data_IF_113323043851
#
_entry.id   IF_113323043851
#
_cell.length_a   1.000
_cell.length_b   1.000
_cell.length_c   1.000
_cell.angle_alpha   90.00
_cell.angle_beta   90.00
_cell.angle_gamma   90.00
#
_symmetry.space_group_name_H-M   'P 1'
#
loop_
_entity.id
_entity.type
_entity.pdbx_description
1 polymer ?
#
# COMPACT_ATOMS: atom_id res chain seq x y z
N UNK A 1 13.20 -5.79 22.63
CA UNK A 1 12.21 -6.20 22.77
C UNK A 1 11.81 -6.70 21.61
N UNK A 2 11.56 -7.99 21.09
CA UNK A 2 11.39 -8.19 20.31
C UNK A 2 10.04 -7.52 20.07
N UNK A 3 9.50 -7.17 18.59
CA UNK A 3 8.46 -6.64 18.31
C UNK A 3 7.27 -8.21 17.79
N UNK A 4 7.37 -8.65 18.70
CA UNK A 4 6.76 -9.94 18.56
C UNK A 4 4.84 -8.75 18.77
N UNK A 5 4.31 -9.51 17.59
CA UNK A 5 3.11 -9.52 17.31
C UNK A 5 1.72 -10.52 17.90
N UNK A 6 1.95 -11.70 17.60
CA UNK A 6 1.52 -12.93 18.31
C UNK A 6 2.48 -14.19 18.04
N UNK A 7 2.17 -15.15 19.43
CA UNK A 7 3.06 -16.47 19.13
C UNK A 7 1.75 -17.55 19.42
N UNK A 8 2.11 -18.73 18.62
CA UNK A 8 1.44 -19.99 18.23
C UNK A 8 2.30 -21.05 19.00
N UNK A 9 1.85 -21.80 19.20
CA UNK A 9 2.34 -23.22 19.67
C UNK A 9 1.49 -24.12 19.43
N UNK A 10 1.96 -25.00 18.69
CA UNK A 10 1.45 -26.22 18.26
C UNK A 10 2.55 -27.68 18.71
N UNK A 11 2.53 -28.08 19.62
CA UNK A 11 3.15 -29.41 20.45
C UNK A 11 4.22 -29.00 20.47
N UNK A 12 5.75 -29.15 19.87
CA UNK A 12 6.92 -28.95 20.06
C UNK A 12 7.24 -27.68 19.21
N UNK A 13 6.35 -26.93 18.50
CA UNK A 13 6.78 -25.95 17.68
C UNK A 13 6.19 -25.05 18.22
N UNK A 14 6.73 -23.91 17.67
CA UNK A 14 5.94 -22.08 17.96
C UNK A 14 6.34 -21.48 16.38
N UNK A 15 5.12 -20.83 16.26
CA UNK A 15 5.57 -19.75 15.04
C UNK A 15 5.58 -18.30 16.09
N UNK A 16 5.91 -17.69 15.86
CA UNK A 16 6.11 -16.26 16.08
C UNK A 16 5.74 -15.37 15.05
N UNK A 17 4.42 -14.88 15.27
CA UNK A 17 4.94 -13.23 14.22
C UNK A 17 4.70 -11.98 14.54
N UNK A 18 5.85 -11.33 13.67
CA UNK A 18 6.95 -9.90 14.21
C UNK A 18 6.63 -9.14 13.38
N UNK A 19 6.74 -7.72 14.00
CA UNK A 19 6.65 -6.68 12.88
C UNK A 19 7.84 -6.72 12.47
N UNK A 20 8.03 -6.52 10.46
CA UNK A 20 9.12 -6.33 9.94
C UNK A 20 9.54 -5.23 10.30
N UNK A 21 10.94 -4.77 11.01
CA UNK A 21 11.68 -3.54 10.95
C UNK A 21 12.13 -2.95 9.69
N UNK A 22 12.44 -3.69 8.59
CA UNK A 22 12.71 -2.92 7.15
C UNK A 22 11.87 -3.38 6.19
N UNK A 23 10.96 -3.18 5.95
CA UNK A 23 9.88 -3.76 4.82
C UNK A 23 10.28 -2.78 3.67
N UNK A 24 10.16 -3.64 2.84
CA UNK A 24 9.84 -2.73 1.25
C UNK A 24 9.52 -1.76 0.74
N UNK A 25 9.42 -0.93 0.49
CA UNK A 25 8.42 -0.03 -0.02
C UNK A 25 7.76 -0.39 -1.04
N UNK A 26 6.34 -0.91 -1.58
CA UNK A 26 6.02 -1.57 -2.54
C UNK A 26 5.59 -0.57 -3.71
N UNK A 27 6.09 0.82 -3.36
CA UNK A 27 6.44 1.77 -4.91
C UNK A 27 7.40 1.79 -5.38
N UNK A 28 8.08 0.73 -4.53
CA UNK A 28 9.87 0.44 -5.23
C UNK A 28 9.63 -0.69 -6.33
N UNK A 29 8.56 -1.32 -6.38
CA UNK A 29 7.86 -3.03 -7.34
C UNK A 29 7.97 -2.06 -8.70
N UNK A 30 7.25 -2.94 -9.19
CA UNK A 30 7.26 -3.01 -10.61
C UNK A 30 5.16 -2.66 -10.80
N UNK A 31 4.94 -1.47 -10.32
CA UNK A 31 3.93 -1.45 -10.84
C UNK A 31 3.00 -1.01 -11.94
N UNK A 32 1.96 -0.60 -12.07
CA UNK A 32 1.30 -0.23 -13.89
C UNK A 32 0.76 1.02 -13.14
N UNK A 33 0.68 1.27 -11.87
CA UNK A 33 0.27 2.54 -11.89
C UNK A 33 1.38 3.51 -11.14
N UNK A 34 1.56 4.66 -11.64
CA UNK A 34 2.10 5.67 -11.00
C UNK A 34 1.74 6.73 -10.14
N UNK A 35 1.88 6.92 -9.06
CA UNK A 35 1.08 7.59 -8.00
C UNK A 35 2.10 8.96 -7.40
N UNK A 36 1.06 10.10 -8.12
CA UNK A 36 2.04 11.23 -7.65
C UNK A 36 1.03 12.44 -6.40
N UNK A 37 2.09 12.57 -6.07
CA UNK A 37 1.53 13.34 -4.71
C UNK A 37 2.03 15.03 -4.01
N UNK A 38 1.72 15.33 -3.15
CA UNK A 38 1.88 16.35 -3.01
C UNK A 38 1.20 16.84 -1.63
N UNK A 39 2.47 16.41 -0.76
CA UNK A 39 2.23 16.55 1.00
C UNK A 39 2.93 17.23 1.25
N UNK A 40 2.44 18.24 2.45
CA UNK A 40 3.80 19.26 2.89
C UNK A 40 4.64 18.43 4.26
N UNK A 41 3.86 17.54 4.69
CA UNK A 41 4.63 16.91 5.95
C UNK A 41 5.49 15.36 5.50
N UNK A 42 4.99 14.87 4.50
CA UNK A 42 5.21 13.32 4.00
C UNK A 42 5.60 13.20 2.46
N UNK A 43 6.38 12.39 2.08
CA UNK A 43 7.06 12.21 0.95
C UNK A 43 6.27 10.86 0.57
N UNK A 44 5.51 11.26 -0.82
CA UNK A 44 4.38 10.21 -0.42
C UNK A 44 4.17 9.42 -2.17
N UNK A 45 4.29 8.26 -2.33
CA UNK A 45 3.97 8.05 -4.41
C UNK A 45 5.54 7.44 -4.59
N UNK A 46 5.43 7.94 -5.95
CA UNK A 46 6.63 7.73 -6.58
C UNK A 46 7.34 9.05 -6.50
N UNK A 47 8.43 9.07 -6.63
CA UNK A 47 9.46 10.58 -7.02
C UNK A 47 8.87 10.93 -8.06
N UNK A 48 8.99 12.20 -8.38
CA UNK A 48 8.27 13.25 -8.95
C UNK A 48 8.87 14.49 -9.34
N UNK A 49 9.20 15.48 -10.35
CA UNK A 49 10.06 16.58 -10.31
C UNK A 49 8.50 17.61 -10.62
N UNK A 50 7.62 17.47 -10.23
CA UNK A 50 6.48 18.96 -10.24
C UNK A 50 6.63 19.03 -9.33
N UNK A 51 6.59 20.37 -9.04
CA UNK A 51 6.32 21.29 -8.18
C UNK A 51 5.15 21.68 -7.39
N UNK A 52 4.17 21.96 -7.91
CA UNK A 52 2.82 21.64 -7.89
C UNK A 52 1.86 20.53 -8.65
N UNK A 53 0.32 20.59 -8.09
CA UNK A 53 -0.29 19.78 -9.19
C UNK A 53 -0.79 20.15 -10.31
N UNK A 54 -0.77 21.56 -11.01
CA UNK A 54 -1.01 22.33 -12.10
C UNK A 54 0.30 21.79 -13.06
N UNK A 55 1.46 21.47 -12.76
CA UNK A 55 2.66 21.46 -13.64
C UNK A 55 1.66 19.88 -13.48
N UNK A 56 1.78 18.94 -13.21
CA UNK A 56 1.85 17.91 -13.30
C UNK A 56 0.19 17.18 -13.94
N UNK A 57 -0.95 18.38 -13.86
CA UNK A 57 -2.05 17.87 -14.75
C UNK A 57 -2.13 18.54 -15.95
N UNK A 58 -1.10 19.39 -16.11
CA UNK A 58 -0.66 20.29 -17.13
C UNK A 58 -0.19 19.72 -18.35
N UNK A 59 1.47 18.78 -17.49
CA UNK A 59 2.31 17.75 -18.28
C UNK A 59 1.28 17.05 -18.65
N UNK A 60 0.20 16.01 -18.28
CA UNK A 60 -0.47 14.80 -18.85
C UNK A 60 -1.67 15.31 -19.91
N UNK A 61 -2.05 17.24 -19.42
CA UNK A 61 -2.96 17.42 -20.35
C UNK A 61 -2.24 17.76 -22.27
N UNK A 62 -1.14 18.07 -22.07
CA UNK A 62 -0.10 18.03 -23.09
C UNK A 62 0.15 17.01 -24.03
N UNK A 63 0.75 16.27 -22.85
CA UNK A 63 0.72 14.59 -23.54
C UNK A 63 -1.09 13.59 -23.93
N UNK A 64 -1.85 14.39 -23.58
CA UNK A 64 -3.53 13.45 -24.16
C UNK A 64 -3.65 14.26 -25.57
N UNK A 65 -3.09 16.02 -25.50
CA UNK A 65 -3.81 16.47 -26.78
C UNK A 65 -2.36 16.86 -27.68
N UNK A 66 -0.87 16.09 -27.42
CA UNK A 66 0.09 16.48 -28.68
C UNK A 66 0.61 17.62 -28.86
N UNK A 67 0.08 18.28 -28.12
CA UNK A 67 0.73 20.12 -28.62
C UNK A 67 0.75 21.05 -27.31
N UNK A 68 1.73 21.83 -26.79
CA UNK A 68 2.00 22.54 -25.38
C UNK A 68 0.84 23.78 -25.43
N UNK A 69 0.83 24.10 -26.70
CA UNK A 69 -0.38 25.51 -27.36
C UNK A 69 -1.75 25.40 -26.90
N UNK A 70 -1.98 24.09 -27.64
CA UNK A 70 -3.50 23.43 -27.57
C UNK A 70 -3.75 23.36 -26.05
N UNK A 71 -2.45 22.79 -24.91
CA UNK A 71 -3.14 22.25 -23.72
C UNK A 71 -3.31 23.46 -23.09
N UNK A 72 -3.07 24.67 -23.32
CA UNK A 72 -2.32 26.32 -22.49
C UNK A 72 -4.19 27.05 -23.03
N UNK A 73 -4.26 26.74 -24.26
CA UNK A 73 -5.64 26.82 -24.72
C UNK A 73 -7.15 26.28 -24.05
N UNK A 74 -6.74 24.81 -23.59
CA UNK A 74 -7.79 24.25 -23.08
C UNK A 74 -8.10 24.84 -21.85
N UNK A 75 -6.59 24.78 -21.08
CA UNK A 75 -6.56 25.36 -19.49
C UNK A 75 -7.64 26.89 -19.51
N UNK A 76 -6.90 27.94 -20.43
CA UNK A 76 -7.64 28.79 -20.37
C UNK A 76 -9.07 29.00 -21.29
N UNK A 77 -9.61 28.21 -21.64
CA UNK A 77 -11.07 28.11 -22.08
C UNK A 77 -11.70 27.44 -20.80
N UNK A 78 -11.18 26.35 -20.14
CA UNK A 78 -12.30 25.47 -19.10
C UNK A 78 -12.25 27.00 -18.12
N UNK A 79 -11.08 27.34 -18.13
CA UNK A 79 -10.79 28.83 -16.72
C UNK A 79 -11.84 29.58 -16.87
N UNK A 80 -11.79 29.95 -18.25
CA UNK A 80 -13.13 31.46 -18.36
C UNK A 80 -14.22 30.93 -18.79
N UNK A 81 -14.84 29.28 -18.77
CA UNK A 81 -15.99 28.90 -18.57
C UNK A 81 -16.21 28.51 -17.60
N UNK A 82 -15.88 28.62 -16.19
CA UNK A 82 -16.57 28.30 -15.19
C UNK A 82 -16.38 29.81 -14.54
N UNK A 83 -17.52 30.16 -13.87
CA UNK A 83 -17.85 31.05 -13.56
C UNK A 83 -17.23 31.60 -11.74
N UNK A 84 -15.83 32.03 -11.52
CA UNK A 84 -15.00 32.03 -10.47
C UNK A 84 -16.30 32.33 -9.26
N UNK A 85 -16.98 33.26 -8.91
CA UNK A 85 -18.47 33.59 -8.22
C UNK A 85 -18.62 32.48 -7.24
N UNK A 86 -19.41 31.25 -8.44
CA UNK A 86 -20.09 30.40 -7.98
C UNK A 86 -19.06 29.64 -6.89
N UNK A 87 -18.34 29.82 -6.40
CA UNK A 87 -17.67 29.26 -5.47
C UNK A 87 -16.59 29.88 -4.21
N UNK A 88 -17.58 29.14 -3.09
CA UNK A 88 -17.12 29.41 -1.79
C UNK A 88 -15.38 29.66 -1.26
N UNK A 89 -14.34 29.51 -2.34
CA UNK A 89 -12.85 29.45 -1.51
C UNK A 89 -12.18 29.38 -3.27
N UNK A 90 -10.79 30.09 -3.01
CA UNK A 90 -9.79 29.12 -3.84
C UNK A 90 -9.83 28.01 -4.34
N UNK A 91 -9.58 27.15 -3.24
CA UNK A 91 -9.76 25.76 -3.81
C UNK A 91 -11.15 25.19 -4.09
N UNK A 92 -12.15 25.52 -3.66
CA UNK A 92 -13.27 24.49 -5.12
C UNK A 92 -13.48 25.27 -6.30
N UNK A 93 -13.28 26.24 -6.44
CA UNK A 93 -13.18 26.53 -8.04
C UNK A 93 -11.76 25.79 -8.54
N UNK A 94 -10.84 25.78 -7.92
CA UNK A 94 -9.86 25.42 -8.61
C UNK A 94 -10.10 23.55 -9.03
N UNK A 95 -10.91 23.35 -7.94
CA UNK A 95 -11.17 21.60 -8.17
C UNK A 95 -12.10 21.07 -9.18
N UNK A 96 -13.27 22.47 -9.66
CA UNK A 96 -13.60 22.06 -10.71
C UNK A 96 -12.69 22.37 -12.10
N UNK A 97 -11.93 23.90 -12.18
CA UNK A 97 -10.97 23.73 -13.24
C UNK A 97 -10.28 22.30 -12.96
N UNK A 98 -9.84 21.78 -12.63
CA UNK A 98 -9.11 20.32 -11.93
C UNK A 98 -10.23 19.53 -12.96
N UNK A 99 -10.80 19.58 -12.28
CA UNK A 99 -11.94 18.41 -12.72
C UNK A 99 -12.06 18.32 -14.29
N UNK A 100 -12.62 19.38 -15.12
CA UNK A 100 -12.34 19.43 -16.06
C UNK A 100 -11.46 19.47 -16.70
N UNK A 101 -10.36 19.48 -16.18
CA UNK A 101 -9.46 19.11 -17.06
C UNK A 101 -8.71 17.49 -17.15
N UNK A 102 -8.94 16.70 -16.35
CA UNK A 102 -8.83 15.45 -15.87
C UNK A 102 -9.54 14.80 -16.58
N UNK A 103 -11.13 15.44 -17.05
CA UNK A 103 -11.96 14.52 -17.89
C UNK A 103 -11.15 14.72 -19.42
N UNK A 104 -10.75 15.19 -19.92
CA UNK A 104 -10.25 15.56 -21.22
C UNK A 104 -8.78 14.57 -20.82
N UNK A 105 -7.87 14.18 -19.97
CA UNK A 105 -6.83 13.93 -19.32
C UNK A 105 -7.31 12.10 -19.73
N UNK A 106 -8.58 11.62 -19.43
CA UNK A 106 -9.30 10.95 -19.23
C UNK A 106 -9.65 9.98 -20.76
N UNK A 107 -9.43 10.59 -21.98
CA UNK A 107 -8.92 10.07 -23.13
C UNK A 107 -7.74 9.83 -23.16
N UNK A 108 -6.51 9.78 -22.46
CA UNK A 108 -5.63 8.76 -22.68
C UNK A 108 -5.12 8.10 -21.66
N UNK A 109 -5.65 8.50 -20.24
CA UNK A 109 -5.34 7.99 -19.12
C UNK A 109 -6.30 7.40 -18.06
N UNK A 110 -5.97 6.01 -17.72
CA UNK A 110 -6.94 6.01 -16.24
C UNK A 110 -6.35 6.58 -15.20
N UNK A 111 -7.34 7.61 -14.61
CA UNK A 111 -6.87 8.68 -13.43
C UNK A 111 -7.52 8.43 -11.96
N UNK A 112 -7.15 7.83 -10.97
CA UNK A 112 -8.16 8.97 -9.95
C UNK A 112 -7.27 9.27 -9.07
N UNK A 113 -7.73 9.96 -8.01
CA UNK A 113 -7.50 10.92 -7.06
C UNK A 113 -7.30 9.83 -6.13
N UNK A 114 -6.25 10.74 -5.09
CA UNK A 114 -5.46 10.06 -3.82
C UNK A 114 -6.02 11.14 -2.78
N UNK A 115 -6.81 10.40 -1.47
CA UNK A 115 -6.84 11.21 -0.67
C UNK A 115 -5.94 10.76 0.39
N UNK A 116 -5.58 11.39 1.58
CA UNK A 116 -4.88 11.15 2.72
C UNK A 116 -5.67 11.55 4.05
N UNK A 117 -5.57 10.75 5.21
CA UNK A 117 -6.24 10.98 6.12
C UNK A 117 -4.60 10.65 7.53
N UNK A 118 -4.65 11.98 8.28
CA UNK A 118 -3.43 12.13 9.23
C UNK A 118 -3.71 12.22 10.42
N UNK A 119 -4.13 11.36 11.23
CA UNK A 119 -4.85 11.05 12.37
C UNK A 119 -3.87 10.04 13.15
N UNK A 120 -2.87 10.62 13.85
CA UNK A 120 -1.68 10.03 14.95
C UNK A 120 -1.14 8.52 13.83
N UNK A 121 -1.31 8.58 12.93
CA UNK A 121 -1.18 7.39 12.31
C UNK A 121 -1.79 8.09 10.89
N UNK A 122 -1.03 7.78 9.30
CA UNK A 122 -1.79 7.75 8.00
C UNK A 122 -2.36 6.83 7.14
N UNK A 123 -3.51 7.02 6.87
CA UNK A 123 -4.22 6.15 5.27
C UNK A 123 -4.30 7.06 4.36
N UNK A 124 -4.18 6.10 3.20
CA UNK A 124 -4.50 6.79 1.81
C UNK A 124 -5.49 5.53 1.31
N UNK A 125 -6.00 6.31 0.44
CA UNK A 125 -7.27 5.81 -0.76
C UNK A 125 -7.69 6.39 -2.10
N UNK A 126 -8.18 5.98 -2.58
CA UNK A 126 -9.08 6.58 -3.99
C UNK A 126 -10.06 7.44 -3.96
N UNK A 127 -10.62 6.81 -2.22
CA UNK A 127 -11.88 7.60 -1.96
C UNK A 127 -11.66 8.36 -1.00
N UNK A 128 -12.40 9.51 -0.79
CA UNK A 128 -12.31 10.53 0.45
C UNK A 128 -12.69 10.24 1.65
N UNK A 129 -12.33 10.92 2.63
CA UNK A 129 -12.80 10.16 4.20
C UNK A 129 -13.24 11.15 4.79
N UNK A 130 -14.31 11.02 5.59
CA UNK A 130 -15.60 11.92 6.03
C UNK A 130 -14.79 12.73 6.99
N UNK A 131 -13.45 13.03 7.11
CA UNK A 131 -13.03 13.76 8.29
C UNK A 131 -12.67 14.70 7.13
N UNK A 132 -13.33 15.95 8.00
CA UNK A 132 -12.97 17.21 7.31
C UNK A 132 -11.66 18.07 7.60
N UNK A 133 -10.81 17.87 8.90
CA UNK A 133 -10.01 18.56 9.28
C UNK A 133 -8.65 18.23 8.87
N UNK A 134 -8.63 16.31 8.92
CA UNK A 134 -7.07 15.76 9.02
C UNK A 134 -7.29 14.80 7.50
N UNK A 135 -8.01 14.60 6.90
CA UNK A 135 -8.38 14.32 5.19
C UNK A 135 -8.43 15.09 4.24
N UNK A 136 -7.68 14.67 3.09
CA UNK A 136 -7.97 15.85 1.80
C UNK A 136 -7.51 15.10 0.61
N UNK A 137 -7.46 15.22 -0.55
CA UNK A 137 -6.86 15.20 -1.82
C UNK A 137 -5.68 15.49 -1.72
N UNK A 138 -4.58 14.79 -1.63
CA UNK A 138 -3.31 14.63 -1.71
C UNK A 138 -2.26 14.29 -3.21
N UNK A 139 -2.97 13.91 -4.17
CA UNK A 139 -2.62 13.28 -5.14
C UNK A 139 -3.35 12.60 -6.48
N UNK A 140 -2.68 11.89 -7.08
CA UNK A 140 -3.35 11.04 -8.30
C UNK A 140 -2.23 9.87 -8.47
N UNK A 141 -3.13 8.57 -8.44
CA UNK A 141 -2.63 7.54 -9.23
C UNK A 141 -3.52 7.20 -10.53
N UNK A 142 -2.41 7.25 -11.76
CA UNK A 142 -2.70 7.27 -13.31
C UNK A 142 -1.82 6.08 -13.77
N UNK A 143 -2.68 5.72 -15.40
CA UNK A 143 -1.46 4.64 -16.20
C UNK A 143 -2.00 5.20 -17.38
N UNK A 144 -1.49 5.15 -18.56
CA UNK A 144 -1.77 5.77 -19.60
C UNK A 144 -2.65 4.30 -20.63
N UNK A 145 -3.39 4.76 -21.37
CA UNK A 145 -4.45 3.33 -21.75
C UNK A 145 -3.28 2.71 -22.89
N UNK A 146 -2.25 3.29 -23.32
CA UNK A 146 -1.20 2.60 -24.30
C UNK A 146 -0.56 1.38 -23.72
N UNK A 147 -0.04 1.75 -22.14
CA UNK A 147 0.54 0.73 -21.15
C UNK A 147 -0.52 -0.10 -21.54
N UNK A 148 -1.80 -0.05 -20.42
CA UNK A 148 -2.41 -0.98 -20.28
C UNK A 148 -3.08 -1.93 -21.41
N UNK A 149 -2.86 -1.51 -22.87
CA UNK A 149 -3.31 -2.42 -23.89
C UNK A 149 -1.95 -3.11 -24.41
N UNK A 150 -0.96 -2.37 -23.62
CA UNK A 150 0.58 -3.29 -23.58
C UNK A 150 0.42 -4.60 -22.55
N UNK A 151 -0.28 -4.38 -21.28
CA UNK A 151 -0.20 -5.54 -20.49
C UNK A 151 -1.14 -6.48 -20.89
N UNK A 152 -2.25 -6.43 -21.31
CA UNK A 152 -3.53 -6.67 -21.42
C UNK A 152 -3.21 -7.32 -22.83
N UNK A 153 -2.61 -6.92 -23.82
CA UNK A 153 -2.77 -7.58 -24.83
C UNK A 153 -3.46 -7.17 -25.82
N UNK A 154 -3.95 -6.01 -25.67
CA UNK A 154 -5.41 -5.57 -26.51
C UNK A 154 -5.15 -4.51 -27.38
N UNK A 155 -5.91 -3.83 -28.32
CA UNK A 155 -5.83 -2.73 -29.35
C UNK A 155 -6.66 -1.64 -28.48
N UNK A 156 -7.80 -2.20 -27.87
CA UNK A 156 -8.31 -1.07 -27.45
C UNK A 156 -9.39 -1.35 -26.08
N UNK A 157 -9.20 -0.50 -25.37
CA UNK A 157 -9.80 -0.39 -24.08
C UNK A 157 -11.39 -0.87 -23.82
N UNK A 158 -11.30 -1.74 -23.55
CA UNK A 158 -12.97 -2.11 -23.63
C UNK A 158 -13.36 -1.75 -22.11
N UNK A 159 -14.88 -1.81 -21.56
CA UNK A 159 -15.43 -1.29 -20.27
C UNK A 159 -14.79 -2.21 -19.43
N UNK A 160 -14.70 -3.52 -19.49
CA UNK A 160 -14.04 -4.42 -18.65
C UNK A 160 -12.84 -4.12 -18.46
N UNK A 161 -11.58 -3.72 -19.52
CA UNK A 161 -10.29 -3.55 -19.20
C UNK A 161 -10.42 -2.65 -19.07
N UNK A 162 -10.90 -1.59 -18.77
CA UNK A 162 -10.69 -0.28 -17.78
C UNK A 162 -10.77 -0.65 -16.39
N UNK A 163 -11.99 -1.78 -16.45
CA UNK A 163 -12.42 -2.01 -15.00
C UNK A 163 -11.21 -2.74 -14.57
N UNK A 164 -10.63 -3.19 -14.55
CA UNK A 164 -9.71 -4.30 -14.49
C UNK A 164 -8.40 -3.33 -14.24
N UNK A 165 -8.07 -2.85 -15.08
CA UNK A 165 -6.81 -1.81 -14.93
C UNK A 165 -7.31 -0.83 -13.67
N UNK A 166 -8.46 -0.33 -12.98
CA UNK A 166 -9.37 0.67 -12.14
C UNK A 166 -8.38 -0.41 -10.85
N UNK A 167 -9.12 -1.62 -10.97
CA UNK A 167 -9.23 -2.30 -10.03
C UNK A 167 -7.43 -2.58 -9.64
N UNK A 168 -6.52 -2.50 -10.50
CA UNK A 168 -4.98 -2.58 -10.18
C UNK A 168 -4.65 -1.78 -9.01
N UNK A 169 -5.12 -0.35 -10.16
CA UNK A 169 -4.62 0.74 -9.29
C UNK A 169 -4.82 1.14 -8.01
N UNK A 170 -6.64 0.17 -8.10
CA UNK A 170 -6.96 0.51 -6.29
C UNK A 170 -6.25 -0.70 -5.36
N UNK A 171 -5.93 -2.15 -6.13
CA UNK A 171 -4.93 -2.53 -5.22
C UNK A 171 -3.90 -2.32 -4.79
N UNK A 172 -3.06 -1.53 -5.31
CA UNK A 172 -1.53 -0.83 -5.41
C UNK A 172 -2.07 0.53 -4.19
N UNK A 173 -2.74 0.74 -4.37
CA UNK A 173 -2.80 1.96 -3.02
C UNK A 173 -3.31 1.64 -1.89
N UNK A 174 -3.65 0.39 -2.06
CA UNK A 174 -4.30 -0.41 -0.75
C UNK A 174 -2.79 -1.00 -0.11
N UNK A 175 -2.03 -1.66 -0.70
CA UNK A 175 -0.88 -2.33 -0.35
C UNK A 175 0.12 -1.30 -0.18
N UNK A 176 -0.12 0.02 -0.53
CA UNK A 176 0.90 1.03 -0.34
C UNK A 176 -0.09 1.86 1.19
N UNK A 177 -0.87 1.69 1.53
CA UNK A 177 -1.52 2.05 2.50
C UNK A 177 -1.09 1.12 3.83
N UNK A 178 -1.32 -0.49 3.47
CA UNK A 178 -1.04 -1.30 4.26
C UNK A 178 0.75 -0.86 4.71
N UNK A 179 1.57 -0.69 3.99
CA UNK A 179 2.60 -0.24 4.25
C UNK A 179 3.23 0.54 5.24
N UNK A 180 1.88 2.44 4.52
CA UNK A 180 2.40 3.43 5.76
C UNK A 180 1.89 2.88 7.20
N UNK A 181 0.93 2.22 6.74
CA UNK A 181 -0.07 1.98 8.60
C UNK A 181 1.31 0.75 9.20
N UNK A 182 2.47 0.22 8.84
CA UNK A 182 3.80 -0.48 9.37
C UNK A 182 2.86 -1.59 9.55
N UNK A 183 2.11 -2.16 8.70
CA UNK A 183 1.42 -3.33 8.93
C UNK A 183 2.06 -4.24 7.79
N UNK A 184 2.93 -4.46 8.26
CA UNK A 184 4.26 -5.39 7.52
C UNK A 184 4.90 -6.32 8.32
N UNK A 185 4.68 -8.03 8.27
CA UNK A 185 5.23 -9.04 9.01
C UNK A 185 5.96 -9.70 8.51
N UNK A 186 6.65 -10.20 9.57
CA UNK A 186 7.56 -11.68 9.26
C UNK A 186 6.77 -12.95 9.89
N UNK A 187 7.73 -14.43 10.23
CA UNK A 187 7.10 -15.09 10.77
C UNK A 187 8.92 -15.74 11.28
N UNK A 188 8.84 -16.55 12.39
CA UNK A 188 9.63 -17.07 12.94
C UNK A 188 9.08 -18.51 13.43
N UNK A 189 9.74 -19.47 13.00
CA UNK A 189 9.35 -20.74 13.27
C UNK A 189 10.48 -21.75 14.14
N UNK A 190 10.14 -22.12 15.01
CA UNK A 190 10.84 -22.74 15.82
C UNK A 190 10.17 -24.41 16.32
N UNK A 191 11.66 -25.01 16.48
CA UNK A 191 10.93 -26.10 17.30
C UNK A 191 12.00 -26.35 18.73
N UNK A 192 11.39 -26.98 19.43
CA UNK A 192 11.91 -27.32 20.88
C UNK A 192 12.95 -29.01 20.83
N UNK A 193 14.37 -28.42 20.78
CA UNK A 193 15.49 -29.34 20.87
C UNK A 193 15.34 -30.22 22.11
N UNK A 194 14.54 -31.28 21.80
CA UNK A 194 13.84 -32.06 23.42
C UNK A 194 15.13 -32.73 23.54
N UNK A 195 16.26 -33.42 23.07
CA UNK A 195 17.50 -34.19 23.10
C UNK A 195 17.94 -33.24 24.41
N UNK A 196 18.35 -31.86 24.07
CA UNK A 196 18.94 -31.07 24.48
C UNK A 196 18.28 -30.38 25.78
N UNK A 197 16.73 -30.62 26.03
CA UNK A 197 15.86 -30.27 26.92
C UNK A 197 15.96 -31.70 28.35
N UNK A 198 15.70 -32.66 27.57
CA UNK A 198 16.03 -34.17 28.42
C UNK A 198 17.44 -34.16 28.89
N UNK A 199 18.34 -34.24 28.55
CA UNK A 199 19.78 -33.99 28.91
C UNK A 199 19.64 -32.60 29.94
N UNK A 200 18.98 -31.88 30.17
CA UNK A 200 19.10 -30.24 31.15
C UNK A 200 18.45 -31.09 32.43
N UNK A 201 17.04 -31.04 32.21
CA UNK A 201 16.32 -32.10 33.04
C UNK A 201 16.81 -32.87 33.41
N UNK A 202 17.01 -33.83 33.26
CA UNK A 202 17.88 -35.07 34.26
C UNK A 202 19.17 -34.55 34.69
N UNK A 203 20.07 -33.85 34.34
CA UNK A 203 21.25 -33.02 34.99
C UNK A 203 20.94 -32.17 35.74
N UNK A 204 19.76 -31.68 36.29
CA UNK A 204 19.25 -30.38 36.95
C UNK A 204 18.28 -31.14 38.09
N UNK A 205 17.87 -32.66 37.65
CA UNK A 205 16.91 -33.32 38.87
C UNK A 205 16.02 -32.49 38.87
N UNK A 206 15.17 -32.17 37.41
CA UNK A 206 14.01 -31.32 36.94
C UNK A 206 12.90 -32.17 36.18
N UNK A 207 11.50 -31.87 36.32
CA UNK A 207 11.01 -32.31 35.60
C UNK A 207 10.09 -30.76 34.74
N UNK A 208 9.50 -30.96 33.35
CA UNK A 208 9.37 -30.59 32.22
C UNK A 208 8.62 -29.01 32.84
N UNK A 209 7.26 -29.81 33.60
CA UNK A 209 6.45 -29.14 33.85
C UNK A 209 7.37 -27.80 35.32
N UNK A 210 8.39 -28.34 35.48
CA UNK A 210 8.85 -27.47 36.50
C UNK A 210 9.90 -26.14 35.89
N UNK A 211 9.92 -26.04 34.56
CA UNK A 211 10.43 -24.40 33.81
C UNK A 211 9.12 -23.88 33.30
N UNK A 212 9.55 -22.76 33.45
CA UNK A 212 8.94 -21.46 33.00
C UNK A 212 8.90 -21.39 31.44
N UNK A 213 8.18 -20.43 30.66
CA UNK A 213 8.17 -20.90 29.03
C UNK A 213 9.44 -19.54 28.88
N UNK A 214 10.05 -19.12 29.64
CA UNK A 214 11.11 -18.31 29.43
C UNK A 214 12.28 -19.33 29.56
N UNK A 215 12.46 -20.02 30.46
CA UNK A 215 13.67 -21.18 30.44
C UNK A 215 13.45 -22.33 29.17
N UNK A 216 11.91 -22.59 28.98
CA UNK A 216 11.97 -23.44 27.78
C UNK A 216 12.71 -22.65 26.33
N UNK A 217 12.82 -21.41 26.02
CA UNK A 217 13.23 -20.82 25.20
C UNK A 217 14.65 -21.03 25.25
N UNK A 218 15.60 -21.36 25.89
CA UNK A 218 17.36 -21.93 25.99
C UNK A 218 16.82 -23.41 24.89
N UNK A 219 15.61 -24.09 24.52
CA UNK A 219 15.95 -24.95 23.80
C UNK A 219 15.38 -25.10 22.62
N UNK A 220 15.26 -23.50 22.08
CA UNK A 220 14.37 -23.93 21.05
C UNK A 220 15.41 -23.48 19.99
N UNK A 221 15.30 -23.84 18.59
CA UNK A 221 15.79 -23.60 17.32
C UNK A 221 14.53 -24.11 16.42
N UNK A 222 15.61 -22.51 15.71
CA UNK A 222 14.81 -21.57 14.54
C UNK A 222 15.02 -23.00 13.62
N UNK A 223 14.04 -23.14 13.06
CA UNK A 223 13.34 -23.86 11.81
C UNK A 223 13.51 -23.35 10.40
N UNK A 224 12.66 -22.07 10.41
CA UNK A 224 12.54 -21.65 9.40
C UNK A 224 12.23 -19.67 9.74
N UNK A 225 12.65 -18.68 8.57
CA UNK A 225 11.87 -17.16 9.02
C UNK A 225 11.94 -17.09 8.03
N UNK A 226 10.33 -15.81 7.12
CA UNK A 226 10.19 -15.10 6.27
C UNK A 226 9.77 -13.98 6.62
N UNK A 227 9.91 -13.06 5.12
CA UNK A 227 9.24 -11.16 5.86
C UNK A 227 8.69 -10.95 4.44
N UNK A 228 8.07 -9.74 4.55
CA UNK A 228 7.59 -9.09 3.77
C UNK A 228 6.01 -9.91 3.31
N UNK A 229 5.32 -9.67 4.48
CA UNK A 229 4.03 -10.39 4.70
C UNK A 229 3.21 -8.96 4.80
N UNK A 230 2.09 -8.34 3.82
CA UNK A 230 1.50 -7.32 3.71
C UNK A 230 0.09 -7.54 4.65
N UNK A 231 -0.44 -6.81 5.68
CA UNK A 231 -1.74 -7.11 6.14
C UNK A 231 -1.54 -8.27 7.51
N UNK A 232 -2.61 -7.27 8.52
CA UNK A 232 -2.64 -8.21 9.86
C UNK A 232 -3.65 -9.28 9.98
N UNK A 233 -4.28 -9.55 8.89
CA UNK A 233 -4.95 -10.42 8.62
C UNK A 233 -4.13 -11.62 8.40
N UNK A 234 -3.64 -12.64 9.32
CA UNK A 234 -2.14 -13.47 8.97
C UNK A 234 -2.69 -14.79 8.51
N UNK A 235 -4.18 -15.02 8.14
CA UNK A 235 -5.00 -16.21 7.39
C UNK A 235 -5.21 -15.45 5.95
N UNK A 236 -4.98 -14.86 5.53
CA UNK A 236 -5.01 -13.92 4.11
C UNK A 236 -3.99 -13.36 3.36
N UNK A 237 -3.10 -12.39 4.45
CA UNK A 237 -1.61 -12.21 3.85
C UNK A 237 -0.43 -13.13 3.21
N UNK A 238 -1.02 -14.17 2.95
CA UNK A 238 0.35 -15.13 2.52
C UNK A 238 0.91 -15.64 3.22
N UNK A 239 1.22 -15.80 4.47
CA UNK A 239 1.87 -16.11 5.53
C UNK A 239 1.88 -17.59 5.52
N UNK A 240 0.60 -17.79 5.70
CA UNK A 240 0.05 -19.73 5.77
C UNK A 240 0.72 -20.47 4.71
N UNK A 241 1.20 -19.53 3.47
CA UNK A 241 1.65 -20.41 2.05
C UNK A 241 3.22 -20.96 2.42
N UNK A 242 3.98 -20.28 3.18
CA UNK A 242 5.21 -20.90 3.92
C UNK A 242 5.36 -21.33 4.98
N UNK A 243 4.44 -20.95 6.24
CA UNK A 243 4.88 -22.01 7.58
C UNK A 243 3.71 -23.39 7.28
N UNK A 244 2.91 -23.50 6.04
CA UNK A 244 2.45 -24.50 5.92
C UNK A 244 0.74 -24.43 6.81
N UNK A 245 -0.07 -24.94 5.94
CA UNK A 245 -1.45 -25.19 6.73
C UNK A 245 -1.87 -25.83 7.84
N UNK A 246 -0.82 -26.22 8.30
CA UNK A 246 -1.12 -27.36 10.07
C UNK A 246 -1.14 -26.00 10.92
N UNK A 247 -0.67 -24.62 10.22
CA UNK A 247 -0.86 -23.51 11.37
C UNK A 247 -2.64 -22.64 11.08
N UNK A 248 -3.39 -23.38 10.43
CA UNK A 248 -4.89 -22.52 10.02
C UNK A 248 -5.62 -22.69 10.92
N UNK A 249 -5.57 -23.76 11.53
CA UNK A 249 -6.47 -23.94 12.71
C UNK A 249 -5.96 -23.52 14.02
N UNK A 250 -5.15 -23.02 14.26
CA UNK A 250 -3.92 -22.24 15.01
C UNK A 250 -3.95 -20.41 15.21
N UNK A 251 -3.92 -20.11 13.71
CA UNK A 251 -3.50 -19.17 13.59
C UNK A 251 -5.45 -18.04 13.89
#
# INVERSE_FOLDING_TARGET
MENLVKEYKKGHKILRIVYDDNPENPRDWDNLGTMVCFHRRYNLGDPHNYREPDDFLFDLLEQTVGDTDKAERFVKKISDSINRELYRSYGAYKKAVDDEIIDIIRKKFIILPLYLLDHSGITISTSPFSCPWDSGQVGWIYVSKDDVCGVYGVKHITPTVKRWAIGVLEAEVEEYDIYLRGEVYGYKLYHIDEAKLEAYLKAAGLERENLSDRELELFLVEEDSCWGFFGDDFRANGLLEYVGREWEGVI
#
